data_IF_823301022717
#
_entry.id   IF_823301022717
#
_cell.length_a   1.000
_cell.length_b   1.000
_cell.length_c   1.000
_cell.angle_alpha   90.00
_cell.angle_beta   90.00
_cell.angle_gamma   90.00
#
_symmetry.space_group_name_H-M   'P 1'
#
loop_
_entity.id
_entity.type
_entity.pdbx_description
1 polymer ?
#
# COMPACT_ATOMS: atom_id res chain seq x y z
N UNK A 1 2.70 -33.93 -4.43
CA UNK A 1 2.55 -33.73 -5.87
C UNK A 1 1.08 -33.56 -5.97
N UNK A 2 0.27 -32.16 -6.61
CA UNK A 2 -1.00 -32.34 -6.89
C UNK A 2 -1.53 -32.64 -8.51
N UNK A 3 -1.85 -33.99 -8.02
CA UNK A 3 -2.41 -34.46 -9.71
C UNK A 3 -4.02 -33.34 -9.28
N UNK A 4 -3.60 -32.86 -10.69
CA UNK A 4 -5.47 -32.30 -11.67
C UNK A 4 -5.31 -33.46 -12.56
N UNK A 5 -6.59 -34.41 -11.92
CA UNK A 5 -7.01 -35.26 -13.20
C UNK A 5 -7.77 -34.36 -13.97
N UNK A 6 -7.30 -34.45 -15.68
CA UNK A 6 -8.60 -33.70 -16.17
C UNK A 6 -9.49 -34.98 -17.34
N UNK A 7 -10.22 -34.99 -16.57
CA UNK A 7 -11.36 -36.19 -17.66
C UNK A 7 -11.46 -35.50 -18.53
N UNK A 8 -11.53 -36.53 -19.57
CA UNK A 8 -11.36 -36.14 -20.70
C UNK A 8 -12.28 -37.21 -21.95
N UNK A 9 -13.83 -36.25 -21.26
CA UNK A 9 -15.40 -36.75 -21.78
C UNK A 9 -15.63 -35.75 -23.01
N UNK A 10 -14.07 -35.04 -23.45
CA UNK A 10 -14.65 -34.87 -25.10
C UNK A 10 -13.67 -33.95 -25.79
N UNK A 11 -12.65 -33.54 -24.57
CA UNK A 11 -11.89 -32.21 -25.63
C UNK A 11 -10.63 -31.99 -24.70
N UNK A 12 -9.74 -31.45 -25.61
CA UNK A 12 -7.95 -31.69 -24.88
C UNK A 12 -8.05 -30.19 -24.07
N UNK A 13 -8.61 -30.29 -22.41
CA UNK A 13 -8.94 -29.21 -21.80
C UNK A 13 -7.61 -29.00 -21.34
N UNK A 14 -6.76 -30.03 -20.82
CA UNK A 14 -5.31 -29.76 -20.31
C UNK A 14 -4.69 -29.11 -21.35
N UNK A 15 -4.55 -29.03 -22.56
CA UNK A 15 -4.11 -28.40 -23.49
C UNK A 15 -4.40 -26.79 -23.44
N UNK A 16 -5.82 -26.58 -23.56
CA UNK A 16 -6.61 -25.29 -23.66
C UNK A 16 -5.71 -24.84 -22.09
N UNK A 17 -6.15 -25.11 -20.95
CA UNK A 17 -5.31 -24.95 -19.64
C UNK A 17 -4.30 -24.57 -19.44
N UNK A 18 -2.87 -25.17 -20.40
CA UNK A 18 -2.03 -24.96 -20.72
C UNK A 18 -1.66 -23.39 -21.77
N UNK A 19 -2.38 -24.07 -22.30
CA UNK A 19 -2.17 -22.59 -23.92
C UNK A 19 -2.80 -21.35 -22.74
N UNK A 20 -4.17 -21.64 -22.41
CA UNK A 20 -4.43 -20.06 -21.30
C UNK A 20 -3.77 -19.59 -20.10
N UNK A 21 -2.86 -20.44 -19.28
CA UNK A 21 -1.33 -20.03 -18.78
C UNK A 21 -0.29 -19.73 -19.39
N UNK A 22 -0.12 -20.26 -20.40
CA UNK A 22 1.13 -19.48 -21.52
C UNK A 22 0.19 -18.25 -22.14
N UNK A 23 -0.40 -17.79 -22.47
CA UNK A 23 -1.28 -16.62 -22.64
C UNK A 23 -1.54 -15.74 -21.83
N UNK A 24 -1.75 -15.45 -20.66
CA UNK A 24 -2.21 -14.56 -19.11
C UNK A 24 -0.04 -14.16 -18.96
N UNK A 25 0.68 -15.70 -19.07
CA UNK A 25 2.09 -15.10 -18.78
C UNK A 25 2.80 -14.02 -19.76
N UNK A 26 2.47 -14.48 -20.97
CA UNK A 26 3.02 -13.29 -22.18
C UNK A 26 2.25 -11.94 -22.01
N UNK A 27 0.65 -12.17 -21.59
CA UNK A 27 0.06 -10.72 -21.74
C UNK A 27 0.67 -9.52 -20.17
N UNK A 28 1.06 -10.48 -19.16
CA UNK A 28 1.55 -9.65 -17.90
C UNK A 28 2.93 -9.46 -17.83
N UNK A 29 3.55 -10.15 -19.27
CA UNK A 29 5.18 -9.74 -19.89
C UNK A 29 5.15 -8.55 -20.29
N UNK A 30 4.03 -8.14 -20.80
CA UNK A 30 4.14 -6.71 -21.68
C UNK A 30 3.55 -5.66 -21.10
N UNK A 31 3.15 -5.84 -19.76
CA UNK A 31 2.73 -5.10 -18.71
C UNK A 31 3.87 -4.58 -17.38
N UNK A 32 5.01 -4.79 -17.87
CA UNK A 32 6.16 -4.80 -17.07
C UNK A 32 6.45 -3.56 -16.81
N UNK A 33 5.94 -2.36 -17.73
CA UNK A 33 6.77 -0.59 -17.15
C UNK A 33 5.00 -0.36 -16.73
N UNK A 34 4.25 -0.49 -17.27
CA UNK A 34 2.81 0.31 -16.95
C UNK A 34 1.69 -0.92 -17.62
N UNK A 35 0.22 -0.91 -16.36
CA UNK A 35 -0.77 -1.84 -17.01
C UNK A 35 -1.49 -0.55 -17.43
N UNK A 36 -2.36 -0.88 -18.88
CA UNK A 36 -3.59 -0.48 -19.13
C UNK A 36 -4.54 -0.43 -19.16
N UNK A 37 -5.52 -0.49 -18.86
CA UNK A 37 -7.08 -0.75 -18.63
C UNK A 37 -7.19 -1.86 -19.91
N UNK A 38 -6.76 -2.08 -20.85
CA UNK A 38 -7.27 -2.59 -22.16
C UNK A 38 -6.24 -3.98 -21.70
N UNK A 39 -5.42 -4.13 -21.31
CA UNK A 39 -4.35 -5.34 -20.60
C UNK A 39 -4.94 -5.69 -19.94
N UNK A 40 -5.42 -4.85 -18.76
CA UNK A 40 -6.12 -6.15 -17.35
C UNK A 40 -6.89 -6.55 -17.85
N UNK A 41 -8.19 -5.81 -18.63
CA UNK A 41 -9.01 -6.58 -18.95
C UNK A 41 -8.66 -8.10 -20.08
N UNK A 42 -7.69 -7.84 -21.16
CA UNK A 42 -7.08 -8.97 -21.82
C UNK A 42 -6.84 -10.44 -20.82
N UNK A 43 -5.97 -9.72 -20.00
CA UNK A 43 -5.28 -10.89 -18.84
C UNK A 43 -6.95 -11.72 -18.16
N UNK A 44 -7.25 -10.66 -17.49
CA UNK A 44 -9.29 -10.97 -16.79
C UNK A 44 -10.08 -12.18 -17.68
N UNK A 45 -10.02 -11.61 -19.08
CA UNK A 45 -11.15 -12.41 -19.93
C UNK A 45 -10.35 -13.50 -19.95
N UNK A 46 -9.24 -13.83 -20.12
CA UNK A 46 -8.50 -15.43 -20.76
C UNK A 46 -8.44 -16.05 -19.53
N UNK A 47 -8.24 -15.33 -18.06
CA UNK A 47 -8.24 -15.83 -16.74
C UNK A 47 -9.79 -16.50 -16.76
N UNK A 48 -11.24 -15.61 -17.17
CA UNK A 48 -12.10 -16.15 -16.64
C UNK A 48 -12.30 -16.97 -17.98
N UNK A 49 -12.73 -17.27 -18.55
CA UNK A 49 -12.91 -18.07 -20.01
C UNK A 49 -12.35 -18.90 -20.11
N UNK A 50 -10.60 -19.89 -19.57
CA UNK A 50 -10.29 -20.79 -18.90
C UNK A 50 -10.37 -21.06 -17.50
N UNK A 51 -11.06 -20.57 -16.55
CA UNK A 51 -11.13 -20.35 -15.23
C UNK A 51 -9.59 -20.98 -14.42
N UNK A 52 -9.10 -19.78 -15.24
CA UNK A 52 -7.50 -19.86 -14.42
C UNK A 52 -7.54 -18.43 -13.21
N UNK A 53 -6.38 -19.01 -11.80
CA UNK A 53 -5.84 -17.81 -11.14
C UNK A 53 -5.16 -17.05 -12.24
N UNK A 54 -5.39 -15.43 -12.22
CA UNK A 54 -4.61 -14.24 -12.76
C UNK A 54 -4.83 -12.96 -11.25
N UNK A 55 -3.85 -11.84 -11.21
CA UNK A 55 -3.25 -10.95 -10.79
C UNK A 55 -4.95 -9.85 -10.41
N UNK A 56 -5.94 -10.39 -11.55
CA UNK A 56 -7.21 -9.53 -11.65
C UNK A 56 -8.57 -10.78 -11.30
N UNK A 57 -8.13 -11.85 -10.74
CA UNK A 57 -9.47 -12.83 -10.29
C UNK A 57 -8.77 -13.24 -8.94
N UNK A 58 -10.33 -13.50 -8.26
CA UNK A 58 -9.88 -14.62 -7.35
C UNK A 58 -11.30 -15.40 -6.94
N UNK A 59 -10.85 -16.40 -6.02
CA UNK A 59 -12.11 -17.51 -5.73
C UNK A 59 -12.69 -16.55 -4.50
N UNK A 60 -13.68 -16.45 -4.66
CA UNK A 60 -15.58 -16.23 -4.23
C UNK A 60 -15.95 -17.64 -3.58
N UNK A 61 -16.03 -18.06 -2.46
CA UNK A 61 -17.08 -18.94 -2.01
C UNK A 61 -18.07 -18.28 -1.30
N UNK A 62 -19.17 -18.50 -1.50
CA UNK A 62 -19.96 -17.74 -1.40
C UNK A 62 -21.00 -19.07 -0.54
N UNK A 63 -21.63 -18.67 0.71
CA UNK A 63 -22.24 -19.86 1.71
C UNK A 63 -23.65 -19.26 1.84
N UNK A 64 -24.76 -20.13 1.25
CA UNK A 64 -26.37 -19.84 1.32
C UNK A 64 -26.89 -18.67 2.73
N UNK A 65 -26.25 -19.36 4.14
CA UNK A 65 -26.40 -18.73 4.99
C UNK A 65 -25.39 -17.65 5.93
N UNK A 66 -26.18 -16.41 5.94
CA UNK A 66 -25.42 -14.89 6.23
C UNK A 66 -25.05 -15.56 7.47
N UNK A 67 -23.36 -15.21 7.31
CA UNK A 67 -22.62 -15.35 9.06
C UNK A 67 -22.78 -13.69 9.73
N UNK A 68 -23.13 -13.01 9.23
CA UNK A 68 -23.68 -11.26 9.95
C UNK A 68 -25.11 -11.01 9.58
N UNK A 69 -25.93 -10.87 10.63
CA UNK A 69 -27.25 -10.09 10.30
C UNK A 69 -27.08 -8.89 9.76
N UNK A 70 -27.89 -8.29 8.49
CA UNK A 70 -28.19 -6.45 7.74
C UNK A 70 -28.12 -5.92 9.28
N UNK A 71 -28.85 -6.32 10.40
CA UNK A 71 -28.35 -5.27 11.59
C UNK A 71 -27.51 -5.47 12.89
N UNK A 72 -26.52 -6.48 12.18
CA UNK A 72 -25.21 -7.00 13.05
C UNK A 72 -24.38 -5.47 13.54
N UNK A 73 -24.39 -4.65 14.40
CA UNK A 73 -23.30 -3.64 14.42
C UNK A 73 -21.81 -3.66 14.20
N UNK A 74 -21.63 -2.95 13.38
CA UNK A 74 -19.89 -3.13 13.30
C UNK A 74 -19.25 -3.57 14.35
N UNK A 75 -18.36 -4.72 14.97
CA UNK A 75 -17.82 -4.91 16.12
C UNK A 75 -16.02 -4.16 15.80
N UNK A 76 -16.09 -3.06 16.53
CA UNK A 76 -14.66 -2.78 16.58
C UNK A 76 -13.97 -2.89 17.54
N UNK A 77 -12.92 -4.13 17.19
CA UNK A 77 -11.91 -4.94 18.51
C UNK A 77 -10.63 -4.13 18.08
N UNK A 78 -9.91 -3.18 19.34
CA UNK A 78 -8.24 -3.15 19.35
C UNK A 78 -7.73 -3.89 19.41
N UNK A 79 -7.21 -4.47 18.45
CA UNK A 79 -6.62 -5.27 18.84
C UNK A 79 -4.91 -5.31 19.31
N UNK A 80 -4.01 -5.63 20.18
CA UNK A 80 -3.05 -5.06 20.75
C UNK A 80 -1.94 -5.66 19.71
N UNK A 81 -1.48 -4.53 19.19
CA UNK A 81 -0.43 -4.82 18.35
C UNK A 81 0.86 -5.21 19.14
N UNK A 82 1.51 -6.06 19.11
CA UNK A 82 2.53 -6.22 19.61
C UNK A 82 3.98 -5.94 18.68
N UNK A 83 5.28 -4.94 19.58
CA UNK A 83 5.96 -4.35 18.88
C UNK A 83 7.38 -5.64 18.91
N UNK A 84 7.26 -6.15 18.10
CA UNK A 84 8.93 -7.11 17.82
C UNK A 84 9.88 -6.83 18.38
N UNK A 85 9.93 -7.97 19.46
CA UNK A 85 11.11 -8.03 20.66
C UNK A 85 12.61 -6.74 19.52
N UNK A 86 13.12 -6.17 20.55
CA UNK A 86 13.92 -5.60 19.20
C UNK A 86 14.21 -4.17 18.66
N UNK A 87 13.00 -3.95 18.51
CA UNK A 87 12.61 -2.72 17.90
C UNK A 87 11.97 -1.56 19.08
N UNK A 88 12.66 -0.59 19.42
CA UNK A 88 12.56 0.37 19.63
C UNK A 88 11.05 1.36 19.03
N UNK A 89 9.97 1.67 20.03
CA UNK A 89 9.06 2.13 19.80
C UNK A 89 9.09 3.04 18.99
N UNK A 90 7.86 3.25 17.83
CA UNK A 90 8.16 4.78 17.13
C UNK A 90 7.49 5.66 18.36
N UNK A 91 8.29 6.99 18.19
CA UNK A 91 8.36 7.89 18.94
C UNK A 91 6.74 8.77 19.03
N UNK A 92 5.98 9.09 19.56
CA UNK A 92 4.75 9.30 19.07
C UNK A 92 5.05 10.64 18.45
N UNK A 93 3.98 10.80 17.82
CA UNK A 93 4.56 12.06 16.52
C UNK A 93 4.46 13.34 17.46
N UNK A 94 3.62 13.15 18.72
CA UNK A 94 3.73 14.80 19.23
C UNK A 94 5.18 15.56 19.49
N UNK A 95 6.14 14.37 20.08
CA UNK A 95 7.92 14.45 20.19
C UNK A 95 8.39 14.90 19.00
N UNK A 96 8.36 14.20 18.15
CA UNK A 96 9.08 15.34 16.97
C UNK A 96 8.62 16.43 16.23
N UNK A 97 7.19 16.67 16.65
CA UNK A 97 6.76 18.24 16.36
C UNK A 97 7.30 18.96 17.56
N UNK A 98 7.22 18.39 18.98
CA UNK A 98 7.83 19.52 19.87
C UNK A 98 9.11 19.62 19.19
N UNK A 99 10.39 19.04 19.30
CA UNK A 99 11.01 19.26 19.43
C UNK A 99 11.80 19.98 17.78
N UNK A 100 10.72 19.70 16.77
CA UNK A 100 10.90 20.45 15.69
C UNK A 100 10.51 22.14 15.96
N UNK A 101 9.26 22.40 16.66
CA UNK A 101 8.58 23.73 17.13
C UNK A 101 9.72 24.36 17.94
N UNK A 102 10.77 23.41 18.99
CA UNK A 102 11.35 24.00 19.95
C UNK A 102 12.73 24.92 18.90
N UNK A 103 13.04 23.80 18.37
CA UNK A 103 14.04 24.47 17.29
C UNK A 103 13.78 25.34 15.96
N UNK A 104 12.75 25.74 15.80
CA UNK A 104 12.32 26.74 15.47
C UNK A 104 12.43 27.63 16.20
N UNK A 105 11.52 27.91 16.78
CA UNK A 105 11.35 28.99 18.60
C UNK A 105 13.23 29.84 18.72
N UNK A 106 13.47 28.59 18.90
CA UNK A 106 15.34 28.84 19.29
C UNK A 106 16.11 29.61 18.36
N UNK A 107 16.04 29.03 16.88
CA UNK A 107 16.42 30.32 15.87
C UNK A 107 15.65 31.50 15.68
N UNK A 108 14.70 31.02 15.38
CA UNK A 108 13.55 32.93 15.58
C UNK A 108 14.22 33.51 16.27
N UNK A 109 14.31 32.90 17.72
CA UNK A 109 14.55 34.02 18.86
C UNK A 109 15.96 34.20 18.78
N UNK A 110 16.67 33.33 18.42
CA UNK A 110 18.27 34.32 18.17
C UNK A 110 18.75 34.84 17.16
N UNK A 111 18.02 34.69 15.97
CA UNK A 111 18.38 35.87 14.82
C UNK A 111 17.53 37.34 15.15
N UNK A 112 16.32 37.07 16.09
CA UNK A 112 15.75 38.23 16.86
C UNK A 112 16.62 39.07 17.72
N UNK A 113 17.74 38.66 18.27
CA UNK A 113 18.85 39.01 19.58
C UNK A 113 19.84 39.47 18.43
N UNK A 114 19.98 38.59 17.67
CA UNK A 114 21.12 39.04 16.47
C UNK A 114 21.04 40.64 15.65
N UNK A 115 19.61 40.54 15.68
CA UNK A 115 19.28 41.64 14.74
C UNK A 115 19.42 43.08 15.35
N UNK A 116 18.83 42.84 17.14
CA UNK A 116 18.66 44.02 18.01
C UNK A 116 20.13 44.22 18.25
N UNK A 117 21.39 43.42 18.41
CA UNK A 117 22.72 43.51 18.36
C UNK A 117 22.96 44.94 17.44
N UNK A 118 22.84 44.15 16.01
CA UNK A 118 23.38 44.88 14.67
C UNK A 118 23.00 46.09 15.11
N UNK A 119 21.56 46.78 15.46
CA UNK A 119 21.39 47.82 15.56
C UNK A 119 21.63 48.38 16.15
N UNK A 120 21.57 48.45 17.46
CA UNK A 120 22.27 48.50 18.44
C UNK A 120 24.01 49.01 17.93
N UNK A 121 24.87 48.10 17.22
CA UNK A 121 26.16 48.74 16.95
C UNK A 121 26.06 49.62 15.43
N UNK A 122 25.03 49.58 14.98
CA UNK A 122 25.09 50.69 13.62
C UNK A 122 24.70 52.43 14.76
N UNK A 123 23.85 52.48 15.19
CA UNK A 123 23.45 53.43 16.09
C UNK A 123 24.62 54.18 16.71
N UNK A 124 25.64 53.58 17.53
CA UNK A 124 26.54 53.45 18.29
C UNK A 124 27.88 54.50 17.06
N UNK A 125 27.68 53.74 16.04
CA UNK A 125 28.51 54.15 15.18
C UNK A 125 28.20 55.93 13.95
N UNK A 126 27.07 55.53 14.53
CA UNK A 126 26.52 57.22 13.91
C UNK A 126 26.72 58.60 15.06
N UNK A 127 27.01 57.98 15.89
CA UNK A 127 27.05 59.09 17.27
C UNK A 127 28.60 59.38 17.51
N UNK A 128 29.37 59.02 17.03
CA UNK A 128 30.68 59.16 17.17
C UNK A 128 31.35 59.94 15.54
#
# INVERSE_FOLDING_TARGET
SFGLRFDSDGGNEAIAQLWGRGKIKQLMLKMTDEETPEEVDAVTNVALGYRLMSKYTAFVAVSDEPRVGPNTPSRQQAVKQYTPDGMVGVPEPSLIWGLLLLGWYMGWKQWMLWRKNKKLSEDKLRHI
#
